data_IF_054005594328
#
_entry.id   IF_054005594328
#
_cell.length_a   1.000
_cell.length_b   1.000
_cell.length_c   1.000
_cell.angle_alpha   90.00
_cell.angle_beta   90.00
_cell.angle_gamma   90.00
#
_symmetry.space_group_name_H-M   'P 1'
#
loop_
_entity.id
_entity.type
_entity.pdbx_description
1 polymer ?
#
# COMPACT_ATOMS: atom_id res chain seq x y z
N UNK A 1 -16.37 24.06 3.74
CA UNK A 1 -15.22 25.03 4.35
C UNK A 1 -14.42 24.19 5.49
N UNK A 2 -15.72 23.98 6.35
CA UNK A 2 -14.80 22.61 7.38
C UNK A 2 -13.74 21.47 7.21
N UNK A 3 -14.88 20.80 6.21
CA UNK A 3 -14.16 19.47 5.47
C UNK A 3 -12.77 19.76 5.10
N UNK A 4 -12.55 20.84 3.77
CA UNK A 4 -11.62 21.12 3.34
C UNK A 4 -10.07 21.26 4.79
N UNK A 5 -10.77 22.14 5.51
CA UNK A 5 -9.39 22.98 5.93
C UNK A 5 -9.21 21.30 7.04
N UNK A 6 -9.94 20.45 7.35
CA UNK A 6 -9.84 19.06 8.28
C UNK A 6 -8.81 18.12 7.46
N UNK A 7 -9.09 18.12 6.01
CA UNK A 7 -8.25 17.32 5.00
C UNK A 7 -7.03 18.35 4.93
N UNK A 8 -6.52 19.26 4.99
CA UNK A 8 -5.51 20.22 4.99
C UNK A 8 -4.55 19.89 6.35
N UNK A 9 -5.19 19.74 7.53
CA UNK A 9 -4.55 19.76 8.78
C UNK A 9 -4.15 18.11 8.92
N UNK A 10 -4.95 17.34 8.24
CA UNK A 10 -4.57 15.77 8.25
C UNK A 10 -5.00 15.63 9.47
N UNK A 11 -6.63 15.96 9.66
CA UNK A 11 -7.50 15.16 11.10
C UNK A 11 -7.55 13.78 10.91
N UNK A 12 -7.93 12.89 11.75
CA UNK A 12 -8.28 11.43 11.55
C UNK A 12 -9.79 11.73 11.31
N UNK A 13 -10.18 11.02 10.64
CA UNK A 13 -11.58 10.75 10.06
C UNK A 13 -12.13 9.72 10.98
N UNK A 14 -13.58 8.63 10.87
CA UNK A 14 -14.40 8.62 11.51
C UNK A 14 -13.16 6.93 11.68
N UNK A 15 -12.63 6.49 10.26
CA UNK A 15 -11.79 5.08 10.09
C UNK A 15 -10.55 5.38 11.39
N UNK A 16 -10.09 6.46 12.27
CA UNK A 16 -8.75 6.98 12.66
C UNK A 16 -7.72 7.49 11.70
N UNK A 17 -7.69 6.83 10.50
CA UNK A 17 -6.91 7.65 9.62
C UNK A 17 -7.37 9.01 8.76
N UNK A 18 -6.22 9.83 8.39
CA UNK A 18 -6.12 11.26 8.00
C UNK A 18 -5.36 11.13 6.94
N UNK A 19 -5.32 12.24 5.76
CA UNK A 19 -4.39 12.78 4.78
C UNK A 19 -2.98 12.46 4.80
N UNK A 20 -2.71 12.59 6.30
CA UNK A 20 -1.57 12.23 6.69
C UNK A 20 -0.52 10.70 7.00
N UNK A 21 -1.60 10.55 7.13
CA UNK A 21 -1.37 8.54 7.37
C UNK A 21 -0.16 8.02 6.68
N UNK A 22 0.43 7.33 6.56
CA UNK A 22 1.24 6.21 6.37
C UNK A 22 0.65 4.85 5.91
N UNK A 23 0.97 4.13 4.70
CA UNK A 23 0.60 2.80 4.38
C UNK A 23 0.98 2.12 5.40
N UNK A 24 1.88 2.30 6.43
CA UNK A 24 2.75 1.12 7.20
C UNK A 24 1.94 1.82 8.60
N UNK A 25 1.35 2.81 8.60
CA UNK A 25 0.45 3.09 10.23
C UNK A 25 -1.20 2.83 10.01
N UNK A 26 -1.30 2.57 8.39
CA UNK A 26 -2.25 2.07 8.84
C UNK A 26 -3.01 0.15 8.54
N UNK A 27 -1.68 -0.29 8.17
CA UNK A 27 -1.17 -1.75 8.13
C UNK A 27 -0.65 -2.23 9.86
N UNK A 28 -0.49 -1.33 10.30
CA UNK A 28 0.29 -1.88 11.81
C UNK A 28 -0.61 -2.79 12.74
N UNK A 29 -1.67 -2.99 12.65
CA UNK A 29 -2.74 -3.83 13.60
C UNK A 29 -2.71 -5.19 12.10
N UNK A 30 -2.49 -5.12 10.81
CA UNK A 30 -2.75 -6.47 9.92
C UNK A 30 -0.73 -6.76 10.26
N UNK A 31 -0.64 -7.20 11.08
CA UNK A 31 1.08 -7.81 11.43
C UNK A 31 0.83 -9.57 10.35
N UNK A 32 0.12 -10.12 10.46
CA UNK A 32 0.06 -10.98 9.09
C UNK A 32 -0.24 -11.61 8.50
N UNK A 33 -0.27 -11.43 7.36
CA UNK A 33 -0.73 -11.34 6.02
C UNK A 33 -0.58 -12.76 5.47
N UNK A 34 0.57 -13.67 5.84
CA UNK A 34 0.74 -14.73 4.99
C UNK A 34 -0.06 -15.77 4.40
N UNK A 35 -1.68 -15.65 4.80
CA UNK A 35 -2.51 -16.61 4.25
C UNK A 35 -3.21 -15.67 3.72
N UNK A 36 -3.27 -14.69 3.26
CA UNK A 36 -3.77 -13.77 2.57
C UNK A 36 -3.13 -13.95 1.27
N UNK A 37 -3.84 -13.98 0.45
CA UNK A 37 -3.50 -13.85 -1.63
C UNK A 37 -4.88 -12.48 -1.63
N UNK A 38 -3.95 -11.41 -2.23
CA UNK A 38 -4.35 -10.30 -2.71
C UNK A 38 -3.99 -10.05 -3.87
N UNK A 39 -5.20 -9.71 -4.88
CA UNK A 39 -4.95 -9.05 -6.47
C UNK A 39 -5.05 -7.70 -6.12
N UNK A 40 -3.69 -7.03 -6.72
CA UNK A 40 -3.78 -5.54 -7.11
C UNK A 40 -3.77 -5.09 -8.75
N UNK A 41 -4.54 -4.30 -8.93
CA UNK A 41 -4.39 -3.89 -10.26
C UNK A 41 -3.99 -2.56 -10.12
N UNK A 42 -3.03 -1.69 -10.85
CA UNK A 42 -2.47 -0.86 -11.31
C UNK A 42 -1.53 -0.38 -10.13
N UNK A 43 -0.49 -1.83 -9.57
CA UNK A 43 0.18 -1.83 -8.54
C UNK A 43 1.67 -1.35 -9.50
N UNK A 44 2.01 -0.74 -10.49
CA UNK A 44 3.43 -0.21 -10.76
C UNK A 44 3.28 1.08 -10.71
N UNK A 45 2.34 2.08 -9.66
CA UNK A 45 2.69 3.48 -9.54
C UNK A 45 1.41 3.42 -8.78
N UNK A 46 1.76 5.02 -7.46
CA UNK A 46 0.54 5.92 -6.65
C UNK A 46 0.69 5.02 -6.10
N UNK A 47 -0.92 4.61 -5.00
CA UNK A 47 -1.28 4.22 -4.57
C UNK A 47 -1.28 2.23 -4.55
N UNK A 48 -1.29 2.28 -5.49
CA UNK A 48 -1.53 0.85 -5.83
C UNK A 48 0.11 0.29 -5.79
N UNK A 49 1.23 0.86 -6.05
CA UNK A 49 2.54 0.42 -5.73
C UNK A 49 2.52 0.59 -4.67
N UNK A 50 2.16 1.78 -3.78
CA UNK A 50 2.37 2.00 -2.14
C UNK A 50 1.60 0.62 -1.26
N UNK A 51 0.76 0.45 -1.79
CA UNK A 51 -0.44 -0.85 -1.65
C UNK A 51 0.41 -2.02 -1.56
N UNK A 52 0.74 -2.37 -2.54
CA UNK A 52 1.94 -3.29 -2.72
C UNK A 52 3.23 -3.78 -2.30
N UNK A 53 3.43 -2.69 -2.03
CA UNK A 53 4.89 -2.74 -1.36
C UNK A 53 4.33 -2.90 0.26
N UNK A 54 3.48 -2.63 1.38
CA UNK A 54 2.93 -2.65 2.49
C UNK A 54 2.07 -4.29 2.63
N UNK A 55 1.65 -4.49 1.70
CA UNK A 55 0.85 -5.63 1.93
C UNK A 55 1.93 -7.09 1.90
N UNK A 56 3.18 -6.97 1.01
CA UNK A 56 4.30 -7.89 0.60
C UNK A 56 4.98 -7.36 1.90
N UNK A 57 5.51 -6.62 2.55
CA UNK A 57 6.40 -6.40 3.41
C UNK A 57 5.45 -7.30 5.02
N UNK A 58 4.26 -7.53 4.71
CA UNK A 58 2.94 -8.21 5.98
C UNK A 58 3.11 -9.50 5.46
N UNK A 59 4.09 -10.57 4.39
CA UNK A 59 3.91 -11.24 3.94
C UNK A 59 2.79 -12.05 3.04
N UNK A 60 1.86 -11.11 2.36
CA UNK A 60 0.77 -11.57 2.04
C UNK A 60 1.36 -11.32 0.63
N UNK A 61 0.43 -12.81 -0.08
CA UNK A 61 1.06 -13.11 -1.37
C UNK A 61 -0.20 -12.65 -2.49
N UNK A 62 0.80 -11.44 -3.16
CA UNK A 62 0.63 -10.55 -4.39
C UNK A 62 0.33 -11.20 -5.41
N UNK A 63 -0.76 -10.73 -6.39
CA UNK A 63 -0.96 -10.51 -8.15
C UNK A 63 -1.30 -9.73 -8.63
N UNK A 64 -0.44 -9.04 -9.60
CA UNK A 64 -0.08 -7.99 -9.65
C UNK A 64 -0.05 -8.01 -11.81
N UNK A 65 -1.49 -7.99 -11.77
CA UNK A 65 -2.00 -7.66 -13.24
C UNK A 65 -1.21 -6.02 -14.10
N UNK A 66 -0.31 -6.77 -14.90
CA UNK A 66 0.51 -5.86 -15.51
C UNK A 66 0.37 -5.62 -16.97
N UNK A 67 0.19 -4.46 -17.68
CA UNK A 67 -0.07 -4.04 -18.90
C UNK A 67 1.36 -4.51 -19.62
N UNK A 68 2.32 -4.31 -18.81
CA UNK A 68 4.22 -3.85 -19.37
C UNK A 68 4.81 -4.32 -18.55
N UNK A 69 5.33 -5.87 -18.67
CA UNK A 69 5.87 -6.67 -17.30
C UNK A 69 7.38 -5.67 -17.24
N UNK A 70 8.04 -5.01 -17.61
CA UNK A 70 9.02 -4.40 -16.74
C UNK A 70 8.72 -3.34 -15.78
N UNK A 71 7.59 -2.80 -16.18
CA UNK A 71 6.95 -2.08 -14.75
C UNK A 71 6.27 -2.77 -13.74
N UNK A 72 6.45 -4.21 -14.07
CA UNK A 72 5.80 -4.90 -12.98
C UNK A 72 7.35 -5.53 -12.35
N UNK A 73 7.71 -5.53 -12.84
CA UNK A 73 9.38 -6.03 -12.26
C UNK A 73 10.17 -5.19 -11.80
N UNK A 74 10.12 -3.82 -12.00
CA UNK A 74 10.24 -2.44 -11.13
C UNK A 74 9.65 -2.50 -9.89
N UNK A 75 8.39 -2.91 -10.64
CA UNK A 75 7.58 -2.50 -9.01
C UNK A 75 7.74 -3.66 -8.02
N UNK A 76 8.44 -4.74 -8.44
CA UNK A 76 8.28 -6.12 -7.63
C UNK A 76 9.57 -5.46 -7.35
N UNK A 77 11.03 -5.15 -7.95
CA UNK A 77 12.39 -5.25 -6.93
C UNK A 77 12.52 -3.86 -6.21
N UNK A 78 11.72 -2.93 -6.54
CA UNK A 78 11.69 -1.59 -5.81
C UNK A 78 11.38 -1.91 -4.59
N UNK A 79 10.68 -2.87 -4.20
CA UNK A 79 9.78 -3.08 -2.65
C UNK A 79 10.01 -4.66 -2.24
N UNK A 80 10.64 -5.67 -2.62
CA UNK A 80 10.86 -7.23 -2.76
C UNK A 80 12.59 -7.26 -2.29
N UNK A 81 13.16 -6.30 -2.78
CA UNK A 81 14.41 -6.37 -2.45
C UNK A 81 14.61 -6.08 -1.04
N UNK A 82 14.54 -6.39 -0.03
CA UNK A 82 14.64 -6.17 1.47
C UNK A 82 15.43 -7.59 1.83
N UNK A 83 16.54 -7.84 2.21
CA UNK A 83 17.44 -8.56 2.46
C UNK A 83 16.76 -9.36 3.68
N UNK A 84 16.30 -11.15 3.64
CA UNK A 84 16.01 -12.07 4.63
C UNK A 84 17.11 -11.52 5.43
#
# INVERSE_FOLDING_TARGET
MLETLRYLVGSAGASGYGSKSTAEQVTENCRDLHSITAIITGATSGIGAETARVLAKRGARLVLPARNLKAAEDARDKDFIGES
#
